data_IF_197376422192
#
_entry.id   IF_197376422192
#
_cell.length_a   1.000
_cell.length_b   1.000
_cell.length_c   1.000
_cell.angle_alpha   90.00
_cell.angle_beta   90.00
_cell.angle_gamma   90.00
#
_symmetry.space_group_name_H-M   'P 1'
#
loop_
_entity.id
_entity.type
_entity.pdbx_description
1 polymer ?
#
# COMPACT_ATOMS: atom_id res chain seq x y z
N UNK A 1 -31.08 -13.05 -5.35
CA UNK A 1 -29.46 -13.29 -5.50
C UNK A 1 -29.41 -12.12 -5.93
N UNK A 2 -27.87 -11.65 -5.13
CA UNK A 2 -27.13 -9.94 -5.27
C UNK A 2 -26.65 -10.53 -6.44
N UNK A 3 -26.21 -9.84 -7.26
CA UNK A 3 -25.16 -9.93 -8.21
C UNK A 3 -23.81 -10.13 -7.56
N UNK A 4 -22.98 -11.60 -7.76
CA UNK A 4 -21.57 -11.52 -7.25
C UNK A 4 -20.68 -10.65 -7.57
N UNK A 5 -20.53 -9.31 -7.24
CA UNK A 5 -19.17 -8.40 -7.89
C UNK A 5 -17.99 -9.15 -7.73
N UNK A 6 -17.78 -9.98 -8.76
CA UNK A 6 -16.57 -10.06 -9.17
C UNK A 6 -15.60 -8.64 -9.01
N UNK A 7 -14.97 -8.32 -8.06
CA UNK A 7 -13.78 -7.50 -7.98
C UNK A 7 -12.32 -7.40 -8.26
N UNK A 8 -11.90 -8.15 -9.43
CA UNK A 8 -10.86 -8.67 -9.81
C UNK A 8 -9.98 -7.23 -10.37
N UNK A 9 -10.08 -6.03 -9.97
CA UNK A 9 -9.20 -5.13 -9.81
C UNK A 9 -8.20 -4.41 -8.88
N UNK A 10 -7.35 -4.35 -8.76
CA UNK A 10 -6.21 -3.39 -8.28
C UNK A 10 -6.61 -2.69 -7.36
N UNK A 11 -7.14 -3.56 -6.52
CA UNK A 11 -7.82 -2.73 -4.49
C UNK A 11 -6.34 -3.29 -3.98
N UNK A 12 -5.77 -2.44 -3.68
CA UNK A 12 -4.49 -2.48 -2.82
C UNK A 12 -5.08 -2.79 -1.52
N UNK A 13 -5.64 -3.52 -0.56
CA UNK A 13 -6.03 -3.88 0.31
C UNK A 13 -4.85 -2.99 1.65
N UNK A 14 -5.62 -2.49 2.33
CA UNK A 14 -4.93 -0.86 3.14
C UNK A 14 -3.88 -1.80 4.14
N UNK A 15 -4.19 -3.02 4.65
CA UNK A 15 -3.33 -4.30 5.32
C UNK A 15 -2.34 -4.40 4.93
N UNK A 16 -1.72 -4.80 3.63
CA UNK A 16 -0.92 -5.37 2.94
C UNK A 16 0.49 -4.49 3.34
N UNK A 17 -0.01 -2.97 2.45
CA UNK A 17 0.66 -1.98 2.77
C UNK A 17 1.49 -1.48 3.86
N UNK A 18 -0.04 -1.42 4.80
CA UNK A 18 0.61 -1.85 6.81
C UNK A 18 1.59 -2.58 6.99
N UNK A 19 1.28 -3.86 6.82
CA UNK A 19 2.28 -4.82 7.05
C UNK A 19 3.60 -4.93 6.43
N UNK A 20 3.54 -4.39 5.12
CA UNK A 20 4.79 -4.28 4.10
C UNK A 20 5.44 -3.14 5.13
N UNK A 21 4.68 -1.88 5.27
CA UNK A 21 5.73 -0.61 6.02
C UNK A 21 5.71 -1.29 7.49
N UNK A 22 5.10 -1.80 8.68
CA UNK A 22 5.91 -2.25 9.37
C UNK A 22 6.81 -3.33 9.36
N UNK A 23 7.10 -4.48 7.94
CA UNK A 23 7.89 -5.27 8.32
C UNK A 23 9.41 -4.06 8.18
N UNK A 24 9.42 -3.36 7.32
CA UNK A 24 10.50 -1.98 7.15
C UNK A 24 10.55 -1.33 8.48
N UNK A 25 10.08 -1.90 9.45
CA UNK A 25 10.08 -0.41 10.66
C UNK A 25 10.02 0.88 10.76
N UNK A 26 8.90 0.56 9.68
CA UNK A 26 8.27 2.30 9.55
C UNK A 26 7.07 2.14 9.81
N UNK A 27 6.70 3.21 10.58
CA UNK A 27 5.25 3.93 11.14
C UNK A 27 4.16 4.54 9.47
N UNK A 28 3.14 4.28 9.36
CA UNK A 28 2.35 5.02 7.80
C UNK A 28 2.75 6.39 7.92
N UNK A 29 3.24 7.26 9.77
CA UNK A 29 3.16 8.65 9.57
C UNK A 29 4.79 9.14 9.02
N UNK A 30 5.62 8.00 9.46
CA UNK A 30 6.99 7.97 8.94
C UNK A 30 7.00 8.26 7.37
N UNK A 31 6.53 7.03 6.96
CA UNK A 31 6.57 6.61 5.45
C UNK A 31 6.23 7.58 4.25
N UNK A 32 5.11 8.18 4.90
CA UNK A 32 4.51 9.69 4.45
C UNK A 32 5.61 10.47 4.54
N UNK A 33 5.81 10.88 4.96
CA UNK A 33 6.94 12.15 5.64
C UNK A 33 8.47 11.68 4.16
N UNK A 34 8.41 10.61 4.39
CA UNK A 34 9.68 10.08 3.56
C UNK A 34 9.66 10.51 1.99
N UNK A 35 7.93 10.23 1.54
CA UNK A 35 7.57 10.46 0.25
C UNK A 35 7.06 12.06 0.35
N UNK A 36 7.32 12.62 1.17
CA UNK A 36 7.25 14.61 1.17
C UNK A 36 5.26 14.79 1.05
N UNK A 37 5.02 13.51 1.88
CA UNK A 37 3.43 13.79 2.21
C UNK A 37 2.84 14.02 3.14
N UNK A 38 1.85 14.08 3.41
CA UNK A 38 1.21 14.47 4.46
C UNK A 38 0.74 13.29 5.55
N UNK A 39 1.62 12.84 6.75
CA UNK A 39 1.15 12.04 7.84
C UNK A 39 -0.19 11.01 7.95
N UNK A 40 -1.21 11.89 7.10
CA UNK A 40 -2.15 11.16 6.91
C UNK A 40 -2.25 10.39 5.60
N UNK A 41 -1.73 10.47 4.89
CA UNK A 41 -1.33 10.43 3.50
C UNK A 41 -1.66 8.55 3.51
N UNK A 42 -1.56 7.69 4.27
CA UNK A 42 -1.57 6.23 4.36
C UNK A 42 -3.02 5.79 5.18
N UNK A 43 -3.13 7.00 5.76
CA UNK A 43 -4.15 6.67 7.21
C UNK A 43 -5.41 6.34 5.90
N UNK A 44 -5.40 7.95 4.94
CA UNK A 44 -7.12 7.62 4.35
C UNK A 44 -7.00 6.34 3.36
N UNK A 45 -5.90 5.98 3.16
CA UNK A 45 -5.40 5.11 2.41
C UNK A 45 -5.75 3.81 2.57
N UNK A 46 -5.62 2.96 3.95
CA UNK A 46 -5.68 2.40 4.74
C UNK A 46 -7.17 1.89 4.94
N UNK A 47 -7.56 3.23 5.50
CA UNK A 47 -9.06 2.60 6.16
C UNK A 47 -10.24 3.08 5.05
N UNK A 48 -9.85 4.18 3.88
CA UNK A 48 -11.15 4.67 3.26
C UNK A 48 -11.27 3.87 1.32
N UNK A 49 -10.88 2.15 1.70
CA UNK A 49 -11.17 2.04 0.13
C UNK A 49 -10.64 2.54 -0.97
N UNK A 50 -9.46 3.48 -1.03
CA UNK A 50 -9.49 4.62 -1.94
C UNK A 50 -7.80 3.87 -2.64
N UNK A 51 -8.29 3.77 -3.98
CA UNK A 51 -7.56 3.07 -4.70
C UNK A 51 -6.17 3.58 -4.74
N UNK A 52 -4.72 2.62 -4.75
CA UNK A 52 -3.76 3.54 -4.64
C UNK A 52 -3.02 3.49 -5.91
N UNK A 53 -2.94 4.27 -6.46
CA UNK A 53 -2.87 4.47 -7.91
C UNK A 53 -1.02 3.96 -7.91
N UNK A 54 -1.07 3.74 -9.92
CA UNK A 54 0.50 3.36 -9.95
C UNK A 54 1.37 4.63 -10.03
N UNK A 55 0.99 5.75 -9.96
CA UNK A 55 2.28 6.99 -10.03
C UNK A 55 2.26 6.62 -8.33
N UNK A 56 1.44 6.55 -7.53
CA UNK A 56 1.73 6.32 -5.67
C UNK A 56 2.55 4.89 -6.19
N UNK A 57 2.50 3.84 -6.39
CA UNK A 57 2.84 2.88 -5.99
C UNK A 57 4.75 3.14 -6.30
N UNK A 58 4.61 3.78 -7.59
CA UNK A 58 5.71 4.26 -8.68
C UNK A 58 6.91 5.35 -7.10
N UNK A 59 6.15 5.73 -6.84
CA UNK A 59 7.07 6.33 -5.74
C UNK A 59 7.06 5.96 -4.78
N UNK A 60 6.49 4.95 -3.96
CA UNK A 60 6.43 4.47 -3.27
C UNK A 60 7.95 3.16 -3.36
N UNK A 61 7.68 2.44 -4.51
CA UNK A 61 9.05 1.94 -5.12
C UNK A 61 10.54 2.85 -5.06
N UNK A 62 9.98 3.64 -4.88
CA UNK A 62 11.22 4.29 -5.20
C UNK A 62 12.09 5.04 -3.60
N UNK A 63 10.99 5.14 -2.91
CA UNK A 63 11.45 5.80 -1.78
C UNK A 63 11.85 4.30 -0.88
N UNK A 64 11.16 3.43 -0.84
CA UNK A 64 11.18 2.40 -0.82
C UNK A 64 11.87 0.82 -1.44
N UNK A 65 13.09 0.90 -1.53
CA UNK A 65 13.72 -0.16 -3.01
C UNK A 65 13.44 -1.76 -2.47
N UNK A 66 13.69 -2.03 -0.62
CA UNK A 66 13.28 -3.22 -0.26
C UNK A 66 11.80 -3.46 -0.40
N UNK A 67 11.16 -2.82 -0.73
CA UNK A 67 9.85 -3.45 -0.29
C UNK A 67 8.96 -3.95 -1.79
N UNK A 68 8.31 -5.42 -1.24
CA UNK A 68 7.98 -6.00 -2.06
C UNK A 68 6.05 -5.18 -2.38
N UNK A 69 6.41 -4.88 -3.87
CA UNK A 69 5.07 -4.06 -4.39
C UNK A 69 4.34 -4.96 -5.09
N UNK A 70 5.04 -6.23 -5.65
CA UNK A 70 3.53 -7.10 -5.77
C UNK A 70 2.93 -7.90 -4.20
N UNK A 71 3.78 -8.22 -3.27
CA UNK A 71 2.84 -8.16 -2.19
C UNK A 71 2.05 -7.00 -1.64
N UNK A 72 2.48 -5.80 -1.98
CA UNK A 72 1.62 -4.62 -1.93
C UNK A 72 0.10 -4.62 -2.77
N UNK A 73 0.27 -4.83 -3.83
CA UNK A 73 -0.22 -5.02 -4.66
C UNK A 73 -1.53 -6.32 -3.96
N UNK A 74 -1.23 -7.79 -4.35
CA UNK A 74 -2.14 -8.36 -4.22
C UNK A 74 -1.57 -9.83 -3.35
N UNK A 75 -0.56 -9.03 -2.28
CA UNK A 75 -0.93 -9.96 -0.52
C UNK A 75 0.30 -11.11 -1.10
N UNK A 76 0.43 -11.35 -2.30
CA UNK A 76 1.36 -12.52 -2.41
C UNK A 76 3.21 -12.82 -2.10
N UNK A 77 3.02 -13.81 -1.55
CA UNK A 77 4.77 -13.34 -1.18
C UNK A 77 4.94 -12.53 0.33
N UNK A 78 6.53 -12.96 0.34
CA UNK A 78 6.69 -11.89 1.68
C UNK A 78 7.01 -10.13 1.06
N UNK A 79 6.73 -9.66 2.53
CA UNK A 79 6.53 -7.70 2.54
C UNK A 79 7.65 -7.64 1.78
N UNK A 80 8.82 -7.84 1.92
CA UNK A 80 10.34 -7.13 1.39
C UNK A 80 10.98 -8.21 0.48
N UNK A 81 11.58 -7.80 -0.03
CA UNK A 81 12.40 -8.77 -1.52
C UNK A 81 13.55 -9.17 -0.64
#
# INVERSE_FOLDING_TARGET
MPPTKNKSAGFVQGKWLQQALESLGETQSSAALKMGRHPSFFSKHINDKMYFGAEKLSELARTFPDLNIRYVLTGEGEPLL
#
